data_IF_334647102681
#
_entry.id   IF_334647102681
#
_cell.length_a   1.000
_cell.length_b   1.000
_cell.length_c   1.000
_cell.angle_alpha   90.00
_cell.angle_beta   90.00
_cell.angle_gamma   90.00
#
_symmetry.space_group_name_H-M   'P 1'
#
loop_
_entity.id
_entity.type
_entity.pdbx_description
1 polymer ?
#
# COMPACT_ATOMS: atom_id res chain seq x y z
N UNK A 1 27.96 -29.79 -5.58
CA UNK A 1 27.53 -29.31 -4.11
C UNK A 1 25.36 -29.45 -3.91
N UNK A 2 25.23 -30.09 -3.67
CA UNK A 2 23.42 -30.04 -4.05
C UNK A 2 22.97 -29.08 -3.25
N UNK A 3 22.46 -27.77 -3.40
CA UNK A 3 22.03 -26.71 -2.83
C UNK A 3 20.73 -27.40 -2.96
N UNK A 4 20.14 -27.61 -1.45
CA UNK A 4 18.81 -27.87 -0.99
C UNK A 4 17.89 -26.62 -2.01
N UNK A 5 16.82 -27.17 -2.35
CA UNK A 5 16.39 -26.10 -2.96
C UNK A 5 15.31 -24.98 -2.62
N UNK A 6 15.41 -23.87 -2.72
CA UNK A 6 15.12 -22.48 -1.99
C UNK A 6 13.50 -22.90 -1.98
N UNK A 7 12.85 -22.45 -0.50
CA UNK A 7 11.67 -23.05 -0.69
C UNK A 7 10.72 -21.85 0.03
N UNK A 8 10.02 -21.24 -0.45
CA UNK A 8 9.29 -20.27 -0.17
C UNK A 8 7.98 -20.07 0.52
N UNK A 9 7.55 -20.06 1.94
CA UNK A 9 6.12 -20.40 2.41
C UNK A 9 5.38 -19.43 2.52
N UNK A 10 3.93 -19.54 3.09
CA UNK A 10 3.34 -18.66 3.38
C UNK A 10 3.36 -17.74 4.57
N UNK A 11 4.33 -18.23 5.18
CA UNK A 11 4.81 -17.26 6.52
C UNK A 11 5.88 -16.40 5.84
N UNK A 12 6.74 -16.97 4.70
CA UNK A 12 7.90 -15.64 4.05
C UNK A 12 7.00 -14.17 3.07
N UNK A 13 5.64 -14.67 2.64
CA UNK A 13 4.87 -14.27 2.02
C UNK A 13 4.43 -13.03 2.84
N UNK A 14 3.92 -13.23 4.28
CA UNK A 14 3.19 -12.55 5.57
C UNK A 14 4.52 -12.14 5.63
N UNK A 15 5.57 -12.73 5.73
CA UNK A 15 6.64 -11.17 6.22
C UNK A 15 7.26 -9.91 4.92
N UNK A 16 7.04 -10.29 3.98
CA UNK A 16 7.22 -9.18 2.36
C UNK A 16 6.06 -8.54 2.86
N UNK A 17 5.03 -9.09 2.92
CA UNK A 17 3.64 -7.82 3.69
C UNK A 17 3.83 -6.91 4.71
N UNK A 18 4.30 -7.38 5.52
CA UNK A 18 5.03 -6.98 6.89
C UNK A 18 5.91 -5.84 6.65
N UNK A 19 7.14 -6.68 6.08
CA UNK A 19 8.01 -5.61 5.41
C UNK A 19 7.49 -4.28 4.66
N UNK A 20 6.55 -4.71 3.29
CA UNK A 20 5.70 -3.30 3.03
C UNK A 20 4.89 -2.49 3.43
N UNK A 21 4.34 -2.95 4.79
CA UNK A 21 3.74 -2.28 5.53
C UNK A 21 4.37 -1.56 6.19
N UNK A 22 5.22 -1.83 6.66
CA UNK A 22 6.19 -0.93 7.60
C UNK A 22 7.06 -0.16 7.23
N UNK A 23 7.87 -0.21 5.48
CA UNK A 23 7.88 0.87 4.66
C UNK A 23 7.47 1.24 4.27
N UNK A 24 6.10 1.27 3.46
CA UNK A 24 5.37 1.98 3.15
C UNK A 24 5.10 3.67 3.99
N UNK A 25 4.30 3.01 5.29
CA UNK A 25 3.52 3.43 6.35
C UNK A 25 4.93 4.51 7.10
N UNK A 26 6.28 3.61 6.90
CA UNK A 26 7.16 4.83 7.69
C UNK A 26 7.69 5.98 6.67
N UNK A 27 7.68 5.81 5.77
CA UNK A 27 8.58 6.74 4.61
C UNK A 27 7.42 7.85 4.27
N UNK A 28 5.86 7.23 4.12
CA UNK A 28 4.80 8.31 4.01
C UNK A 28 4.62 8.94 5.12
N UNK A 29 4.89 8.72 6.14
CA UNK A 29 4.74 9.72 7.38
C UNK A 29 5.67 9.93 8.02
N UNK A 30 7.07 9.82 7.59
CA UNK A 30 8.44 9.69 8.10
C UNK A 30 8.37 9.50 9.40
N UNK A 31 7.18 8.61 9.93
CA UNK A 31 7.18 8.27 11.09
C UNK A 31 7.50 6.38 11.64
N UNK A 32 8.44 6.06 12.45
CA UNK A 32 8.61 4.58 13.00
C UNK A 32 7.62 3.60 13.10
N UNK A 33 7.34 2.48 12.16
CA UNK A 33 6.03 1.71 12.36
C UNK A 33 6.83 0.37 12.31
N UNK A 34 6.42 -0.80 13.32
CA UNK A 34 7.44 -1.66 13.46
C UNK A 34 6.38 -3.06 13.83
N UNK A 35 6.54 -3.85 13.45
CA UNK A 35 5.76 -5.28 13.50
C UNK A 35 6.20 -6.19 14.92
N UNK A 36 5.53 -6.85 15.48
CA UNK A 36 5.59 -8.18 15.95
C UNK A 36 6.94 -9.01 15.60
N UNK A 37 7.45 -9.78 16.03
CA UNK A 37 8.85 -10.71 15.33
C UNK A 37 7.46 -12.08 15.17
N UNK A 38 6.69 -12.10 16.61
CA UNK A 38 5.65 -13.10 16.41
C UNK A 38 4.65 -13.06 16.01
N UNK A 39 3.81 -13.90 15.00
CA UNK A 39 3.01 -14.44 14.16
C UNK A 39 1.98 -15.10 15.16
N UNK A 40 0.87 -14.73 15.09
CA UNK A 40 -0.33 -15.65 16.08
C UNK A 40 -1.19 -16.44 14.56
N UNK A 41 -1.83 -17.82 14.65
CA UNK A 41 -2.03 -18.17 14.16
C UNK A 41 -3.63 -18.26 14.67
N UNK A 42 -4.57 -17.84 13.13
CA UNK A 42 -6.05 -17.54 13.61
C UNK A 42 -6.55 -18.51 12.98
N UNK A 43 -8.31 -18.89 13.33
CA UNK A 43 -9.11 -19.65 12.93
C UNK A 43 -9.78 -18.94 11.71
N UNK A 44 -9.99 -17.65 11.95
CA UNK A 44 -10.38 -16.85 10.44
C UNK A 44 -9.86 -15.04 10.54
N UNK A 45 -10.23 -15.06 9.56
CA UNK A 45 -10.03 -13.55 9.36
C UNK A 45 -11.31 -12.54 9.61
N UNK A 46 -11.11 -11.56 10.48
CA UNK A 46 -12.22 -10.52 10.40
C UNK A 46 -12.15 -8.82 10.59
N UNK A 47 -12.64 -8.46 10.08
CA UNK A 47 -12.90 -6.82 10.40
C UNK A 47 -13.53 -6.25 11.98
N UNK A 48 -12.53 -5.54 12.25
CA UNK A 48 -12.69 -5.24 13.69
C UNK A 48 -13.56 -3.52 13.55
N UNK A 49 -13.60 -3.28 14.56
CA UNK A 49 -14.39 -2.06 14.79
C UNK A 49 -13.29 -1.22 14.55
N UNK A 50 -13.83 0.13 14.36
CA UNK A 50 -13.19 1.62 14.07
C UNK A 50 -12.64 1.66 12.24
N UNK A 51 -11.40 1.31 12.08
CA UNK A 51 -11.46 1.48 10.93
C UNK A 51 -10.27 0.37 10.11
N UNK A 52 -11.10 -0.61 9.26
CA UNK A 52 -10.43 -1.69 8.63
C UNK A 52 -10.52 -2.00 7.19
N UNK A 53 -9.41 -2.80 6.48
CA UNK A 53 -9.47 -2.52 4.77
C UNK A 53 -9.22 -4.18 4.48
N UNK A 54 -10.08 -4.29 3.36
CA UNK A 54 -9.68 -5.70 3.35
C UNK A 54 -8.79 -5.84 1.92
N UNK A 55 -8.53 -6.61 0.93
CA UNK A 55 -8.05 -6.78 -0.52
C UNK A 55 -8.07 -8.71 -0.52
N UNK A 56 -8.20 -9.05 -1.78
CA UNK A 56 -8.09 -10.22 -2.04
C UNK A 56 -6.86 -9.99 -3.49
N UNK A 57 -6.41 -11.49 -3.49
CA UNK A 57 -5.20 -11.50 -4.32
C UNK A 57 -5.82 -12.84 -4.97
N UNK A 58 -5.42 -12.95 -6.12
CA UNK A 58 -5.50 -13.99 -7.02
C UNK A 58 -4.87 -14.06 -8.35
N UNK A 59 -4.43 -15.46 -8.98
CA UNK A 59 -3.38 -15.54 -10.00
C UNK A 59 -2.64 -16.75 -9.57
N UNK A 60 -1.24 -16.64 -9.51
CA UNK A 60 -0.21 -18.32 -8.80
C UNK A 60 -0.55 -18.20 -7.82
N UNK A 61 -1.40 -17.73 -6.42
CA UNK A 61 -1.86 -17.98 -5.50
C UNK A 61 -2.87 -16.96 -5.16
N UNK A 62 -4.03 -17.77 -4.00
CA UNK A 62 -5.06 -16.80 -3.81
C UNK A 62 -4.90 -16.57 -2.19
N UNK A 63 -5.81 -15.28 -1.82
CA UNK A 63 -5.45 -15.33 -0.55
C UNK A 63 -6.41 -13.92 0.09
N UNK A 64 -6.05 -13.30 0.82
CA UNK A 64 -6.92 -12.48 1.78
C UNK A 64 -6.23 -11.45 2.62
N UNK A 65 -5.52 -10.16 2.50
CA UNK A 65 -5.26 -9.37 3.35
C UNK A 65 -6.35 -8.84 4.06
N UNK A 66 -6.52 -8.31 5.45
CA UNK A 66 -7.06 -7.44 6.50
C UNK A 66 -6.12 -6.71 7.06
N UNK A 67 -6.61 -5.57 7.23
CA UNK A 67 -5.77 -4.54 7.93
C UNK A 67 -6.99 -3.75 9.43
N UNK A 68 -6.78 -3.87 10.17
CA UNK A 68 -7.25 -3.27 11.49
C UNK A 68 -6.89 -2.66 12.30
N UNK A 69 -7.29 -0.91 11.86
CA UNK A 69 -6.51 -0.29 12.44
C UNK A 69 -7.51 0.60 13.60
N UNK A 70 -6.46 1.02 14.76
CA UNK A 70 -7.64 1.30 16.29
C UNK A 70 -7.50 2.75 15.70
N UNK A 71 -8.95 3.28 16.12
CA UNK A 71 -8.77 4.77 16.10
C UNK A 71 -7.73 5.56 16.30
N UNK A 72 -7.22 5.66 17.06
CA UNK A 72 -5.87 6.71 17.61
C UNK A 72 -4.26 6.03 16.52
N UNK A 73 -4.45 5.28 16.26
CA UNK A 73 -3.46 4.49 15.20
C UNK A 73 -3.97 5.04 13.55
N UNK A 74 -4.89 5.20 13.01
CA UNK A 74 -5.59 5.15 11.98
C UNK A 74 -5.36 6.86 11.96
N UNK A 75 -5.58 7.48 13.19
CA UNK A 75 -5.57 8.80 13.44
C UNK A 75 -4.36 9.33 13.30
N UNK A 76 -3.34 8.83 13.96
CA UNK A 76 -2.34 9.37 14.01
C UNK A 76 -1.20 9.20 12.37
N UNK A 77 -1.31 8.13 11.66
CA UNK A 77 -0.71 7.66 10.32
C UNK A 77 -1.90 8.55 9.16
N UNK A 78 -2.70 9.45 9.83
CA UNK A 78 -3.46 10.09 8.76
C UNK A 78 -2.91 11.52 9.04
N UNK A 79 -2.56 11.81 10.36
CA UNK A 79 -2.24 13.30 10.52
C UNK A 79 -0.82 13.51 10.18
N UNK A 80 0.02 12.55 10.40
CA UNK A 80 1.67 12.57 10.09
C UNK A 80 1.42 12.64 8.60
N UNK A 81 0.65 11.90 7.91
CA UNK A 81 0.68 11.69 6.51
C UNK A 81 0.60 13.24 5.73
N UNK A 82 -0.79 13.40 6.44
CA UNK A 82 -1.04 15.01 6.12
C UNK A 82 -0.03 15.77 6.42
N UNK A 83 0.41 15.90 7.59
CA UNK A 83 1.58 17.31 7.91
C UNK A 83 2.89 17.08 6.75
N UNK A 84 3.16 15.57 6.17
CA UNK A 84 4.65 15.64 5.60
C UNK A 84 4.05 15.91 4.01
N UNK A 85 2.74 16.53 3.48
CA UNK A 85 2.19 16.87 2.43
C UNK A 85 2.25 18.39 2.73
N UNK A 86 2.44 19.11 4.07
CA UNK A 86 1.98 20.45 4.48
C UNK A 86 1.05 21.26 4.87
N UNK A 87 0.11 19.71 4.90
CA UNK A 87 -1.42 20.54 5.55
C UNK A 87 -1.03 21.47 7.23
N UNK A 88 -1.80 22.01 7.66
CA UNK A 88 -1.61 22.71 9.10
C UNK A 88 -2.68 21.89 10.23
N UNK A 89 -2.04 21.64 11.09
CA UNK A 89 -2.60 20.87 11.90
C UNK A 89 -4.00 21.09 12.05
N UNK A 90 -4.37 22.82 12.15
CA UNK A 90 -5.94 22.76 12.65
C UNK A 90 -6.57 22.37 11.25
N UNK A 91 -6.01 22.70 10.23
CA UNK A 91 -7.41 21.62 9.12
C UNK A 91 -7.56 20.35 9.26
N UNK A 92 -6.76 19.46 10.00
CA UNK A 92 -6.75 17.81 9.70
C UNK A 92 -7.96 17.52 10.37
N UNK A 93 -8.76 16.45 9.97
CA UNK A 93 -9.79 15.56 10.51
C UNK A 93 -9.34 15.30 12.04
N UNK A 94 -10.25 15.45 12.56
CA UNK A 94 -10.20 14.75 14.43
C UNK A 94 -10.82 13.95 14.34
N UNK A 95 -11.28 13.20 13.78
CA UNK A 95 -12.41 11.89 13.69
C UNK A 95 -11.89 10.96 12.64
N UNK A 96 -11.68 9.50 13.21
CA UNK A 96 -11.12 8.44 12.24
C UNK A 96 -12.31 7.76 11.54
N UNK A 97 -13.34 8.51 11.78
CA UNK A 97 -14.51 7.77 10.99
C UNK A 97 -15.02 9.13 9.36
N UNK A 98 -14.10 10.33 9.74
CA UNK A 98 -14.05 11.33 8.55
C UNK A 98 -13.82 10.62 7.59
N UNK A 99 -14.44 10.75 6.21
CA UNK A 99 -14.49 10.54 4.54
C UNK A 99 -13.18 10.57 4.02
N UNK A 100 -12.63 11.57 4.33
CA UNK A 100 -10.88 12.00 4.33
C UNK A 100 -10.01 10.98 4.83
N UNK A 101 -9.92 10.38 6.26
CA UNK A 101 -9.21 9.83 6.79
C UNK A 101 -9.60 8.54 5.85
N UNK A 102 -10.68 7.83 5.69
CA UNK A 102 -10.66 7.00 5.02
C UNK A 102 -10.13 6.79 3.86
N UNK A 103 -10.08 7.39 3.06
CA UNK A 103 -9.58 8.11 1.58
C UNK A 103 -8.13 8.03 1.26
N UNK A 104 -7.83 8.55 2.48
CA UNK A 104 -5.96 8.97 2.72
C UNK A 104 -5.17 7.22 3.12
N UNK A 105 -6.47 7.05 4.04
CA UNK A 105 -5.72 5.57 4.18
C UNK A 105 -6.35 4.49 3.57
N UNK A 106 -7.21 4.24 2.47
CA UNK A 106 -7.48 3.51 1.44
C UNK A 106 -5.81 3.59 0.17
N UNK A 107 -5.75 5.08 0.45
CA UNK A 107 -3.97 4.92 -0.26
C UNK A 107 -3.38 4.88 -0.53
N UNK A 108 -2.87 5.08 1.20
CA UNK A 108 -1.83 4.11 1.79
C UNK A 108 -2.12 2.96 1.44
N UNK A 109 -3.12 2.20 1.40
CA UNK A 109 -3.59 1.04 1.21
C UNK A 109 -3.42 0.18 0.12
N UNK A 110 -3.31 1.12 -1.09
CA UNK A 110 -3.62 0.82 -2.41
C UNK A 110 -1.79 0.83 -2.87
N UNK A 111 -1.17 1.40 -2.03
CA UNK A 111 0.19 1.53 -2.17
C UNK A 111 1.50 0.35 -1.55
N UNK A 112 0.97 0.08 0.36
CA UNK A 112 1.47 -1.14 0.87
C UNK A 112 1.23 -2.09 -0.36
N UNK A 113 -0.05 -2.58 -0.93
CA UNK A 113 -0.69 -3.64 -1.14
C UNK A 113 0.36 -3.81 -2.58
N UNK A 114 0.33 -2.65 -3.55
CA UNK A 114 1.29 -2.10 -4.53
C UNK A 114 2.18 -2.96 -4.51
N UNK A 115 3.13 -2.51 -3.71
CA UNK A 115 4.55 -2.69 -3.06
C UNK A 115 4.84 -4.15 -2.75
N UNK A 116 3.97 -4.50 -2.04
CA UNK A 116 3.74 -6.09 -1.86
C UNK A 116 3.48 -6.86 -3.08
N UNK A 117 2.65 -6.77 -3.82
CA UNK A 117 2.36 -7.66 -5.00
C UNK A 117 3.71 -7.40 -5.95
N UNK A 118 3.96 -6.44 -6.24
CA UNK A 118 5.74 -6.07 -6.77
C UNK A 118 6.75 -7.08 -6.66
N UNK A 119 7.23 -7.03 -4.95
CA UNK A 119 7.92 -7.59 -4.75
C UNK A 119 7.70 -9.30 -5.00
N UNK A 120 6.57 -9.58 -4.37
CA UNK A 120 6.13 -10.69 -4.64
C UNK A 120 6.18 -11.14 -6.35
N UNK A 121 5.11 -10.67 -7.13
CA UNK A 121 5.79 -11.35 -8.30
C UNK A 121 7.15 -11.27 -8.84
N UNK A 122 8.24 -9.93 -8.83
CA UNK A 122 9.67 -10.50 -8.81
C UNK A 122 10.15 -11.94 -8.66
N UNK A 123 9.48 -12.27 -7.33
CA UNK A 123 10.35 -13.83 -6.10
C UNK A 123 9.96 -14.70 -7.16
N UNK A 124 8.40 -15.20 -7.09
CA UNK A 124 8.13 -16.14 -7.60
C UNK A 124 7.66 -16.04 -8.84
N UNK A 125 8.49 -15.01 -10.01
CA UNK A 125 8.29 -15.31 -11.25
C UNK A 125 7.02 -15.40 -11.99
N UNK A 126 5.52 -14.83 -11.26
CA UNK A 126 4.00 -15.56 -11.35
C UNK A 126 3.44 -14.04 -11.09
N UNK A 127 1.74 -14.16 -11.82
CA UNK A 127 1.39 -13.26 -12.11
C UNK A 127 0.14 -13.03 -11.45
N UNK A 128 -0.14 -12.52 -10.00
CA UNK A 128 -0.88 -11.82 -9.22
C UNK A 128 -1.56 -10.59 -9.60
N UNK A 129 -2.88 -10.75 -9.29
CA UNK A 129 -4.08 -9.86 -9.42
C UNK A 129 -4.61 -9.76 -8.15
N UNK A 130 -4.44 -8.35 -7.99
CA UNK A 130 -5.18 -7.33 -6.59
C UNK A 130 -6.18 -7.17 -6.78
N UNK A 131 -7.44 -7.33 -5.91
CA UNK A 131 -8.60 -6.15 -5.85
C UNK A 131 -8.24 -5.36 -5.21
N UNK A 132 -9.07 -3.81 -5.92
CA UNK A 132 -8.93 -2.73 -4.89
C UNK A 132 -9.16 -2.93 -3.64
N UNK A 133 -8.45 -2.15 -2.77
CA UNK A 133 -8.89 -2.61 -1.31
C UNK A 133 -9.77 -1.54 -1.09
N UNK A 134 -10.53 -2.22 0.12
CA UNK A 134 -12.06 -1.17 0.55
C UNK A 134 -11.79 -0.91 1.98
N UNK A 135 -11.54 0.41 2.18
CA UNK A 135 -11.23 0.74 3.64
C UNK A 135 -12.57 1.00 4.02
N UNK A 136 -13.29 1.05 5.06
CA UNK A 136 -14.66 0.46 5.76
C UNK A 136 -14.45 1.08 7.22
N UNK A 137 -15.27 2.04 7.59
CA UNK A 137 -15.29 2.73 9.10
C UNK A 137 -16.55 1.69 9.38
N UNK A 138 -16.25 0.68 10.58
CA UNK A 138 -16.72 -0.26 11.10
C UNK A 138 -17.35 0.26 12.66
N UNK A 139 -18.45 -0.52 13.00
CA UNK A 139 -19.01 0.14 14.17
C UNK A 139 -19.46 -1.23 15.30
N UNK A 140 -18.81 -2.93 14.30
CA UNK A 140 -19.21 -4.07 14.76
C UNK A 140 -18.45 -4.90 14.49
N UNK A 141 -17.75 -5.97 14.66
CA UNK A 141 -16.98 -7.11 14.05
C UNK A 141 -17.47 -7.69 12.83
N UNK A 142 -16.97 -7.56 11.82
CA UNK A 142 -17.37 -8.70 10.03
C UNK A 142 -16.78 -9.48 10.19
N UNK A 143 -17.34 -10.17 9.56
CA UNK A 143 -16.59 -12.02 9.01
C UNK A 143 -16.50 -11.98 7.53
N UNK A 144 -15.60 -11.99 7.15
CA UNK A 144 -15.38 -11.88 5.42
C UNK A 144 -14.96 -13.66 5.31
N UNK A 145 -15.98 -13.80 4.63
CA UNK A 145 -15.62 -14.98 3.75
C UNK A 145 -15.48 -15.19 2.11
N UNK A 146 -14.85 -15.55 1.54
CA UNK A 146 -14.36 -15.52 0.23
C UNK A 146 -14.85 -16.44 -0.13
N UNK A 147 -15.81 -16.68 -1.28
CA UNK A 147 -16.01 -18.21 -2.40
C UNK A 147 -14.88 -18.11 -3.51
N UNK A 148 -13.55 -17.93 -3.18
CA UNK A 148 -12.39 -18.64 -3.48
C UNK A 148 -12.28 -20.02 -2.74
N UNK A 149 -12.00 -21.29 -3.42
CA UNK A 149 -11.64 -22.59 -2.67
C UNK A 149 -10.41 -22.54 -1.90
N UNK A 150 -9.93 -21.92 -1.17
CA UNK A 150 -9.67 -21.45 -0.14
C UNK A 150 -9.37 -22.90 0.58
N UNK A 151 -8.38 -24.17 -0.17
CA UNK A 151 -8.02 -25.29 0.49
C UNK A 151 -7.00 -25.62 1.63
N UNK A 152 -7.17 -25.94 2.63
CA UNK A 152 -6.68 -25.81 4.23
C UNK A 152 -6.08 -24.55 3.95
N UNK A 153 -6.56 -23.60 3.95
CA UNK A 153 -6.03 -22.18 4.46
C UNK A 153 -5.93 -21.73 6.00
N UNK A 154 -4.29 -21.10 5.46
CA UNK A 154 -3.52 -20.86 6.93
C UNK A 154 -3.72 -19.16 6.80
N UNK A 155 -4.50 -18.82 8.48
CA UNK A 155 -4.59 -17.65 8.54
C UNK A 155 -3.29 -17.17 10.00
N UNK A 156 -2.38 -16.05 9.49
CA UNK A 156 -1.97 -15.58 10.76
C UNK A 156 -2.54 -14.08 10.77
N UNK A 157 -2.03 -13.91 12.27
CA UNK A 157 -2.38 -12.49 12.45
C UNK A 157 -0.96 -11.76 13.32
N UNK A 158 -0.68 -10.53 13.02
CA UNK A 158 0.69 -9.83 13.16
C UNK A 158 0.31 -8.52 13.71
N UNK A 159 0.76 -8.58 15.02
CA UNK A 159 0.62 -7.06 15.23
C UNK A 159 1.67 -6.05 14.82
N UNK A 160 0.82 -4.61 14.80
CA UNK A 160 1.69 -3.31 14.36
C UNK A 160 1.99 -2.69 15.78
N UNK A 161 2.95 -1.25 15.58
CA UNK A 161 3.25 -0.31 16.41
C UNK A 161 3.16 0.65 15.88
N UNK A 162 3.03 2.58 15.87
CA UNK A 162 3.11 3.13 15.45
C UNK A 162 4.20 3.68 16.46
N UNK A 163 4.52 4.62 15.68
CA UNK A 163 5.68 5.71 16.74
C UNK A 163 4.82 6.15 18.20
N UNK A 164 3.86 6.32 18.38
CA UNK A 164 3.27 6.49 19.58
C UNK A 164 2.57 5.52 20.20
N UNK A 165 3.28 3.93 19.87
CA UNK A 165 2.46 3.22 20.25
C UNK A 165 0.96 2.40 20.18
N UNK A 166 0.33 3.55 19.60
CA UNK A 166 -0.79 2.55 19.21
C UNK A 166 -0.85 1.32 18.04
N UNK A 167 -1.52 0.58 18.49
CA UNK A 167 -1.53 -0.89 17.84
C UNK A 167 -2.65 -1.00 16.64
N UNK A 168 -2.08 -1.36 15.35
CA UNK A 168 -3.11 -2.09 14.67
C UNK A 168 -2.82 -3.65 14.22
N UNK A 169 -3.69 -4.27 13.72
CA UNK A 169 -3.61 -5.56 13.33
C UNK A 169 -3.48 -6.04 11.82
N UNK A 170 -2.42 -6.34 11.34
CA UNK A 170 -2.85 -7.60 9.86
C UNK A 170 -3.12 -8.72 9.82
N UNK A 171 -4.41 -9.21 9.36
CA UNK A 171 -4.48 -10.50 9.05
C UNK A 171 -4.48 -10.82 7.52
N UNK A 172 -3.59 -12.22 8.05
CA UNK A 172 -3.63 -12.38 6.11
C UNK A 172 -3.59 -14.66 6.51
N UNK A 173 -4.48 -14.34 5.05
CA UNK A 173 -5.19 -15.80 4.60
C UNK A 173 -4.73 -16.14 3.56
N UNK A 174 -4.41 -17.42 3.13
CA UNK A 174 -4.22 -17.77 1.93
C UNK A 174 -3.64 -19.68 1.78
N UNK A 175 -3.62 -20.22 0.96
CA UNK A 175 -3.55 -21.48 0.98
C UNK A 175 -2.28 -21.99 1.18
N UNK A 176 -2.05 -23.29 1.98
CA UNK A 176 -0.95 -23.68 2.34
C UNK A 176 -0.59 -24.74 1.05
N UNK A 177 1.05 -23.51 0.77
CA UNK A 177 1.81 -23.68 -0.18
C UNK A 177 2.57 -23.68 0.30
N UNK A 178 3.39 -24.19 -0.94
CA UNK A 178 4.99 -24.12 -0.95
C UNK A 178 5.48 -23.75 -2.10
N UNK A 179 6.52 -22.85 -2.29
CA UNK A 179 7.27 -22.62 -3.85
C UNK A 179 8.50 -23.25 -4.13
N UNK A 180 8.93 -23.95 -4.44
CA UNK A 180 10.24 -24.87 -4.97
C UNK A 180 10.80 -24.25 -5.88
N UNK A 181 11.73 -23.12 -5.74
CA UNK A 181 12.81 -23.37 -6.32
C UNK A 181 13.43 -24.05 -7.63
N UNK A 182 12.87 -24.00 -8.62
CA UNK A 182 13.28 -25.64 -9.61
C UNK A 182 14.38 -25.26 -10.34
N UNK A 183 14.44 -23.82 -10.85
CA UNK A 183 15.58 -23.40 -11.90
C UNK A 183 16.13 -22.18 -11.01
N UNK A 184 17.68 -21.81 -11.12
CA UNK A 184 17.86 -20.59 -11.01
C UNK A 184 17.59 -19.20 -11.61
N UNK A 185 17.14 -18.73 -11.56
CA UNK A 185 16.66 -17.47 -12.70
C UNK A 185 17.51 -16.31 -10.96
N UNK A 186 18.02 -14.92 -12.72
CA UNK A 186 18.47 -13.82 -12.30
C UNK A 186 17.34 -13.33 -11.85
N UNK A 187 16.60 -12.73 -10.86
CA UNK A 187 16.15 -11.66 -10.47
C UNK A 187 16.94 -10.63 -10.92
N UNK A 188 15.52 -9.78 -12.21
CA UNK A 188 16.00 -8.83 -13.04
C UNK A 188 16.38 -7.82 -12.10
N UNK A 189 17.62 -7.62 -11.85
CA UNK A 189 18.06 -6.53 -11.54
C UNK A 189 17.44 -5.22 -11.77
N UNK A 190 17.30 -4.63 -10.53
CA UNK A 190 16.36 -3.93 -9.88
C UNK A 190 16.61 -2.67 -11.12
N UNK A 191 15.81 -2.30 -12.47
CA UNK A 191 16.21 -1.02 -13.49
C UNK A 191 16.34 -0.31 -12.68
N UNK A 192 17.40 0.73 -12.21
CA UNK A 192 17.38 1.99 -11.63
C UNK A 192 16.27 2.69 -12.80
N UNK A 193 15.40 3.32 -12.63
CA UNK A 193 14.89 4.45 -13.52
C UNK A 193 15.51 5.32 -13.51
N UNK A 194 16.37 5.77 -12.80
CA UNK A 194 17.59 6.86 -13.41
C UNK A 194 18.60 6.00 -14.71
N UNK A 195 18.61 4.82 -14.75
CA UNK A 195 19.52 4.42 -15.90
C UNK A 195 18.93 4.53 -17.15
N UNK A 196 17.35 4.10 -16.92
CA UNK A 196 16.51 4.42 -18.19
C UNK A 196 16.36 5.24 -18.26
N UNK A 197 16.53 6.41 -17.68
CA UNK A 197 16.41 8.08 -18.01
C UNK A 197 18.06 8.60 -18.57
N UNK A 198 18.88 7.70 -17.65
CA UNK A 198 19.78 8.32 -18.55
C UNK A 198 20.36 7.35 -20.03
N UNK A 199 19.77 6.73 -20.27
CA UNK A 199 19.20 5.70 -21.41
C UNK A 199 18.96 6.56 -22.49
N UNK A 200 17.69 7.31 -22.03
CA UNK A 200 16.75 8.13 -23.03
C UNK A 200 17.20 9.63 -22.58
N UNK A 201 17.58 10.34 -21.74
CA UNK A 201 18.25 11.65 -21.22
C UNK A 201 19.40 12.21 -22.49
N UNK A 202 20.10 11.68 -22.68
CA UNK A 202 20.87 12.06 -24.03
C UNK A 202 20.37 12.48 -25.02
N UNK A 203 19.22 12.30 -25.08
CA UNK A 203 18.28 12.92 -26.57
C UNK A 203 17.15 14.61 -25.90
N UNK A 204 17.22 14.84 -24.67
CA UNK A 204 16.26 15.92 -24.41
C UNK A 204 16.68 17.07 -23.21
N UNK A 205 17.31 17.65 -23.42
CA UNK A 205 17.58 18.69 -22.58
C UNK A 205 16.48 19.61 -22.74
N UNK A 206 15.48 19.49 -21.15
CA UNK A 206 14.18 20.94 -21.01
C UNK A 206 14.34 20.56 -19.95
N UNK A 207 14.08 21.75 -19.20
CA UNK A 207 14.00 22.75 -18.10
C UNK A 207 12.94 22.06 -16.88
N UNK A 208 13.31 21.95 -15.86
CA UNK A 208 12.07 21.15 -14.70
C UNK A 208 10.88 22.52 -14.87
N UNK A 209 9.55 21.44 -15.12
CA UNK A 209 8.26 21.92 -15.05
C UNK A 209 7.65 21.84 -13.47
N UNK A 210 6.89 23.00 -13.23
CA UNK A 210 6.62 22.62 -11.90
C UNK A 210 5.26 21.92 -12.01
N UNK A 211 5.13 21.27 -10.69
CA UNK A 211 3.75 20.82 -10.69
C UNK A 211 2.30 21.16 -10.72
N UNK A 212 1.57 20.49 -11.20
CA UNK A 212 -0.13 21.31 -11.72
C UNK A 212 -0.74 21.74 -10.57
N UNK A 213 -0.48 21.37 -9.24
CA UNK A 213 -0.77 21.72 -8.37
C UNK A 213 -0.03 23.44 -7.38
N UNK A 214 0.64 23.71 -8.11
CA UNK A 214 1.96 24.89 -8.30
C UNK A 214 1.17 25.85 -8.56
N UNK A 215 0.42 25.52 -9.48
CA UNK A 215 0.09 26.79 -11.17
C UNK A 215 -1.61 27.42 -10.13
N UNK A 216 -2.18 26.42 -9.53
CA UNK A 216 -3.44 26.83 -9.30
C UNK A 216 -3.04 28.00 -7.93
N UNK A 217 -1.96 27.83 -7.58
CA UNK A 217 -2.03 28.76 -6.19
C UNK A 217 -1.17 30.19 -6.39
N UNK A 218 -1.07 30.73 -7.57
CA UNK A 218 -0.34 31.61 -7.97
C UNK A 218 -1.78 32.78 -9.13
N UNK A 219 -2.54 32.80 -9.58
CA UNK A 219 -3.63 33.17 -10.38
C UNK A 219 -4.55 33.96 -9.46
N UNK A 220 -3.93 35.48 -9.22
CA UNK A 220 -4.37 36.51 -8.62
C UNK A 220 -3.50 37.19 -9.62
N UNK A 221 -4.26 38.65 -10.35
CA UNK A 221 -3.34 39.29 -10.96
C UNK A 221 -2.90 39.37 -12.53
N UNK A 222 -3.45 39.32 -13.27
CA UNK A 222 -3.02 40.45 -14.40
C UNK A 222 -4.28 38.84 -15.48
N UNK A 223 -5.53 40.09 -16.17
CA UNK A 223 -6.03 39.89 -17.39
C UNK A 223 -5.06 40.02 -18.64
N UNK A 224 -4.96 38.80 -18.97
CA UNK A 224 -4.49 39.34 -20.98
C UNK A 224 -5.19 37.61 -21.68
N UNK A 225 -5.23 36.66 -21.14
CA UNK A 225 -5.41 35.25 -21.83
C UNK A 225 -6.60 35.12 -22.26
N UNK A 226 -7.45 35.70 -21.99
CA UNK A 226 -9.71 35.35 -22.39
C UNK A 226 -9.11 36.08 -23.91
N UNK A 227 -8.72 37.07 -24.70
CA UNK A 227 -8.71 36.99 -25.63
C UNK A 227 -7.79 36.40 -26.94
N UNK A 228 -6.78 35.80 -26.81
CA UNK A 228 -6.47 34.91 -27.29
C UNK A 228 -7.27 33.47 -28.17
N UNK A 229 -7.70 33.32 -27.06
CA UNK A 229 -8.67 32.04 -26.69
C UNK A 229 -9.38 32.06 -27.75
N UNK A 230 -10.35 33.27 -27.97
CA UNK A 230 -11.68 33.47 -28.91
C UNK A 230 -10.89 33.83 -29.87
N UNK A 231 -9.72 34.50 -30.47
CA UNK A 231 -9.33 34.77 -31.83
C UNK A 231 -9.23 32.91 -32.85
N UNK A 232 -8.60 31.99 -31.26
CA UNK A 232 -8.23 30.77 -32.00
C UNK A 232 -9.41 29.87 -32.71
N UNK A 233 -10.62 29.96 -31.89
CA UNK A 233 -11.70 29.50 -32.29
C UNK A 233 -12.91 29.89 -33.27
N UNK A 234 -12.31 31.01 -33.25
CA UNK A 234 -12.54 31.51 -35.06
C UNK A 234 -14.10 32.35 -34.93
N UNK A 235 -14.32 32.76 -33.54
CA UNK A 235 -15.74 33.33 -33.25
C UNK A 235 -15.45 35.01 -33.08
#
# INVERSE_FOLDING_TARGET
MNKSPQIVTSDDILLKLCHSVSHVLSSTTASQISHAAMVQSITRTCLKPDLGCFSIFDGGFSGLVVINFSAPAAIEIYRSYMQQMGMPEAELAFSHTSDEVGDVMGELMNQILGDFISKVNKQLQTSIHQSQPKMLTINKELTISIDTNLDEAVARRVSFKTQNNHIFYLEFAMDKTEFIKLDEFDAEDEFDPDDLLAEHGNKHESKPEASPWTQAANKEVAGDDADELLNELGI
#
